data_IF_837209835120
#
_entry.id   IF_837209835120
#
_cell.length_a   1.000
_cell.length_b   1.000
_cell.length_c   1.000
_cell.angle_alpha   90.00
_cell.angle_beta   90.00
_cell.angle_gamma   90.00
#
_symmetry.space_group_name_H-M   'P 1'
#
loop_
_entity.id
_entity.type
_entity.pdbx_description
1 polymer ?
#
# COMPACT_ATOMS: atom_id res chain seq x y z
N UNK A 1 -17.88 -11.34 1.26
CA UNK A 1 -16.56 -11.90 1.76
C UNK A 1 -15.66 -11.04 2.97
N UNK A 2 -15.17 -11.48 3.44
CA UNK A 2 -14.43 -10.49 5.00
C UNK A 2 -13.04 -10.11 4.16
N UNK A 3 -13.37 -9.11 3.83
CA UNK A 3 -12.26 -7.92 2.68
C UNK A 3 -10.63 -8.25 3.40
N UNK A 4 -10.67 -8.53 4.79
CA UNK A 4 -9.42 -8.70 5.57
C UNK A 4 -8.80 -10.07 5.36
N UNK A 5 -9.06 -10.85 4.67
CA UNK A 5 -8.90 -12.32 4.90
C UNK A 5 -8.61 -12.81 2.98
N UNK A 6 -8.51 -11.21 2.51
CA UNK A 6 -8.25 -11.04 0.86
C UNK A 6 -6.52 -11.17 1.24
N UNK A 7 -5.68 -11.85 0.18
CA UNK A 7 -4.39 -11.56 0.18
C UNK A 7 -3.81 -11.46 -1.79
N UNK A 8 -3.33 -10.10 -1.53
CA UNK A 8 -3.01 -10.08 -3.04
C UNK A 8 -1.55 -10.07 -3.30
N UNK A 9 -0.90 -10.11 -2.63
CA UNK A 9 0.64 -10.31 -2.78
C UNK A 9 1.01 -11.52 -1.07
N UNK A 10 1.64 -12.47 -1.87
CA UNK A 10 2.42 -13.70 -1.52
C UNK A 10 3.74 -13.31 -0.70
N UNK A 11 4.28 -12.47 -1.29
CA UNK A 11 5.72 -12.25 -1.94
C UNK A 11 6.37 -12.13 -0.81
N UNK A 12 7.95 -12.03 -0.99
CA UNK A 12 8.95 -12.26 -0.05
C UNK A 12 10.14 -10.96 0.34
N UNK A 13 9.23 -10.17 -0.17
CA UNK A 13 10.00 -9.15 0.48
C UNK A 13 9.50 -8.40 1.62
N UNK A 14 10.14 -8.40 3.02
CA UNK A 14 10.06 -7.74 4.23
C UNK A 14 8.82 -6.49 4.11
N UNK A 15 7.82 -6.34 4.92
CA UNK A 15 6.87 -5.53 5.18
C UNK A 15 7.26 -4.65 5.86
N UNK A 16 7.48 -3.23 5.82
CA UNK A 16 7.81 -2.56 7.12
C UNK A 16 6.96 -2.72 7.85
N UNK A 17 7.87 -2.51 9.59
CA UNK A 17 7.16 -2.40 10.62
C UNK A 17 6.34 -1.32 11.12
N UNK A 18 4.85 -1.27 11.51
CA UNK A 18 4.21 0.00 12.20
C UNK A 18 3.76 0.77 10.95
N UNK A 19 3.45 0.11 10.05
CA UNK A 19 2.93 0.68 8.62
C UNK A 19 1.28 1.02 8.92
N UNK A 20 1.36 2.42 9.02
CA UNK A 20 -0.10 2.72 8.87
C UNK A 20 -0.49 3.38 7.87
N UNK A 21 -2.07 3.26 7.64
CA UNK A 21 -2.34 4.32 6.53
C UNK A 21 -4.12 4.43 6.99
N UNK A 22 -4.41 5.61 6.94
CA UNK A 22 -5.60 6.21 6.55
C UNK A 22 -5.98 7.50 5.87
N UNK A 23 -7.12 8.17 5.53
CA UNK A 23 -7.34 9.21 4.72
C UNK A 23 -7.12 10.53 5.57
N UNK A 24 -6.85 11.54 4.55
CA UNK A 24 -6.46 12.25 4.90
C UNK A 24 -7.39 13.34 5.53
N UNK A 25 -7.45 14.39 6.35
CA UNK A 25 -7.99 14.97 6.70
C UNK A 25 -8.93 16.39 6.14
N UNK A 26 -10.38 16.23 5.49
CA UNK A 26 -10.80 16.73 4.71
C UNK A 26 -10.52 16.72 3.31
N UNK A 27 -9.89 15.28 3.19
CA UNK A 27 -10.06 15.34 1.61
C UNK A 27 -9.70 13.35 1.71
N UNK A 28 -10.95 13.15 1.78
CA UNK A 28 -11.41 11.83 1.38
C UNK A 28 -10.95 10.87 0.20
N UNK A 29 -10.55 11.84 -0.87
CA UNK A 29 -9.40 11.08 -1.69
C UNK A 29 -8.50 11.05 -1.89
N UNK A 30 -7.62 11.31 -0.78
CA UNK A 30 -6.04 11.25 -0.31
C UNK A 30 -5.79 10.43 0.92
N UNK A 31 -4.84 9.01 0.80
CA UNK A 31 -4.35 8.50 1.60
C UNK A 31 -2.50 8.57 2.07
N UNK A 32 -2.98 9.15 3.44
CA UNK A 32 -1.25 8.91 4.63
C UNK A 32 -1.10 7.70 4.93
N UNK A 33 -0.42 7.50 5.01
CA UNK A 33 0.92 6.38 4.97
C UNK A 33 2.13 6.59 5.54
N UNK A 34 2.47 6.02 6.71
CA UNK A 34 4.16 6.08 7.37
C UNK A 34 4.08 5.05 8.40
N UNK A 35 5.30 4.61 8.03
CA UNK A 35 5.90 3.23 8.65
C UNK A 35 7.28 3.47 9.46
N UNK A 36 7.68 2.55 10.05
CA UNK A 36 9.29 2.63 11.03
C UNK A 36 10.06 2.24 9.66
N UNK A 37 11.29 2.54 9.56
CA UNK A 37 12.83 2.51 9.50
C UNK A 37 12.68 1.12 9.14
N UNK A 38 12.75 -0.19 8.12
CA UNK A 38 13.23 -1.22 8.42
C UNK A 38 14.99 -1.40 7.66
N UNK A 39 15.60 -1.63 9.14
CA UNK A 39 17.03 -2.12 9.13
C UNK A 39 17.27 -3.20 8.38
N UNK A 40 16.42 -3.93 7.99
CA UNK A 40 17.21 -5.49 7.06
C UNK A 40 16.74 -5.28 5.97
N UNK A 41 16.28 -4.37 5.02
CA UNK A 41 16.16 -3.74 3.93
C UNK A 41 17.28 -3.01 3.97
N UNK A 42 17.79 -2.80 2.50
CA UNK A 42 19.02 -2.16 2.24
C UNK A 42 19.46 -2.36 0.57
N UNK A 43 20.20 -1.53 -0.07
CA UNK A 43 20.43 -1.47 -1.26
C UNK A 43 19.77 -1.03 -2.45
N UNK A 44 19.22 -1.82 -3.50
CA UNK A 44 17.98 -2.00 -4.46
C UNK A 44 16.45 -1.50 -3.95
N UNK A 45 16.39 -2.47 -2.69
CA UNK A 45 15.08 -2.71 -2.16
C UNK A 45 14.61 -1.23 -1.48
N UNK A 46 15.58 -0.21 -1.25
CA UNK A 46 15.18 1.07 -0.39
C UNK A 46 14.20 2.07 -1.53
N UNK A 47 14.70 1.85 -2.92
CA UNK A 47 13.40 2.01 -4.08
C UNK A 47 12.82 1.38 -4.32
N UNK A 48 11.89 0.31 -3.42
CA UNK A 48 11.25 -0.44 -3.98
C UNK A 48 9.51 0.68 -4.02
N UNK A 49 8.64 0.55 -4.52
CA UNK A 49 7.57 1.25 -4.42
C UNK A 49 6.57 0.33 -3.63
N UNK A 50 5.64 1.81 -3.13
CA UNK A 50 4.44 1.14 -2.27
C UNK A 50 3.61 1.40 -3.58
N UNK A 51 2.86 -0.14 -3.40
CA UNK A 51 1.93 -0.25 -4.36
C UNK A 51 0.47 -0.13 -3.44
N UNK A 52 -0.85 0.39 -4.42
CA UNK A 52 -1.69 -0.24 -3.81
C UNK A 52 -3.15 -0.64 -4.54
N UNK A 53 -4.01 -1.43 -3.88
CA UNK A 53 -5.40 -1.65 -4.69
C UNK A 53 -6.44 -1.40 -3.80
N UNK A 54 -7.32 -0.20 -4.22
CA UNK A 54 -8.55 0.53 -3.77
C UNK A 54 -9.98 -0.88 -3.67
N UNK A 55 -11.06 -0.90 -2.79
CA UNK A 55 -11.73 -1.88 -2.66
C UNK A 55 -13.13 -0.92 -2.15
N UNK A 56 -14.18 -0.97 -2.28
CA UNK A 56 -15.57 -0.32 -2.66
C UNK A 56 -16.56 -1.00 -3.18
N UNK A 57 -18.11 -1.27 -2.95
CA UNK A 57 -19.13 -1.71 -3.55
C UNK A 57 -18.98 -3.20 -4.00
N UNK A 58 -17.82 -4.13 -3.26
CA UNK A 58 -17.24 -5.63 -4.00
C UNK A 58 -16.62 -5.23 -5.27
N UNK A 59 -16.05 -3.82 -5.72
CA UNK A 59 -15.60 -4.02 -6.90
C UNK A 59 -13.57 -3.55 -6.61
N UNK A 60 -12.62 -4.01 -7.59
CA UNK A 60 -11.23 -3.75 -6.98
C UNK A 60 -11.10 -2.40 -7.90
N UNK A 61 -10.31 -1.67 -7.47
CA UNK A 61 -9.20 -1.33 -8.94
C UNK A 61 -7.88 -1.92 -9.41
N UNK A 62 -7.25 -1.43 -10.45
CA UNK A 62 -6.02 -1.94 -10.45
C UNK A 62 -5.33 -1.89 -9.70
N UNK A 63 -4.01 -2.65 -9.42
CA UNK A 63 -2.60 -2.22 -8.83
C UNK A 63 -2.14 -0.86 -9.37
N UNK A 64 -1.87 0.11 -8.66
CA UNK A 64 -1.60 1.17 -9.48
C UNK A 64 -0.25 1.70 -8.40
N UNK A 65 1.05 2.21 -8.97
CA UNK A 65 2.01 2.90 -8.23
C UNK A 65 1.48 4.15 -7.25
N UNK A 66 1.92 4.09 -6.06
CA UNK A 66 2.17 5.40 -5.41
C UNK A 66 2.93 6.28 -5.82
N UNK A 67 4.05 6.15 -6.19
CA UNK A 67 5.26 6.94 -6.56
C UNK A 67 6.00 6.88 -4.95
N UNK A 68 5.43 6.20 -3.94
CA UNK A 68 6.32 6.40 -2.86
C UNK A 68 6.96 5.28 -2.63
N UNK A 69 8.37 5.44 -2.52
CA UNK A 69 9.58 4.47 -2.20
C UNK A 69 9.47 4.16 -0.63
N UNK A 70 10.33 3.04 -0.37
CA UNK A 70 10.68 2.65 0.68
C UNK A 70 11.44 3.12 1.76
N UNK A 71 12.05 4.25 1.33
CA UNK A 71 13.12 4.80 2.28
C UNK A 71 12.36 6.42 2.52
N UNK A 72 11.14 6.94 2.07
CA UNK A 72 10.97 7.85 2.16
C UNK A 72 10.01 7.82 3.62
N UNK A 73 9.91 6.53 4.17
CA UNK A 73 9.08 6.09 5.32
C UNK A 73 8.07 6.65 5.55
N UNK A 74 7.38 7.13 4.80
CA UNK A 74 6.03 7.92 4.36
C UNK A 74 5.36 8.58 3.11
N UNK A 75 4.57 9.21 3.15
CA UNK A 75 4.04 9.95 2.22
C UNK A 75 2.36 9.85 2.21
N UNK A 76 1.71 10.26 0.88
CA UNK A 76 0.66 10.57 0.72
C UNK A 76 0.33 10.26 -1.13
N UNK A 77 -0.89 9.89 -1.00
CA UNK A 77 -1.35 9.62 -2.45
C UNK A 77 -3.00 9.46 -2.78
N UNK A 78 -2.94 9.70 -3.96
CA UNK A 78 -4.67 9.96 -3.67
C UNK A 78 -4.95 7.95 -4.65
N UNK A 79 -6.04 8.41 -3.60
CA UNK A 79 -6.75 6.55 -3.83
C UNK A 79 -7.02 5.89 -5.33
N UNK A 80 -6.82 5.07 -5.90
CA UNK A 80 -6.94 5.13 -6.97
C UNK A 80 -8.61 4.86 -7.47
N UNK A 81 -9.52 4.96 -8.43
CA UNK A 81 -10.38 3.97 -8.87
C UNK A 81 -11.71 4.73 -8.33
N UNK A 82 -12.44 4.52 -7.23
CA UNK A 82 -13.91 5.18 -6.62
C UNK A 82 -13.24 5.62 -5.34
N UNK A 83 -12.82 6.79 -5.17
CA UNK A 83 -12.33 7.33 -3.82
C UNK A 83 -13.11 7.15 -3.00
N UNK A 84 -14.73 7.93 -2.96
CA UNK A 84 -15.61 8.11 -2.00
C UNK A 84 -16.14 6.64 -1.46
N UNK A 85 -15.91 5.53 -2.39
CA UNK A 85 -16.43 4.56 -2.07
C UNK A 85 -15.90 3.36 -1.46
N UNK A 86 -14.60 3.80 -1.87
CA UNK A 86 -13.69 2.54 -1.00
C UNK A 86 -13.67 2.34 0.60
N UNK A 87 -13.80 1.40 0.94
CA UNK A 87 -13.82 1.48 2.44
C UNK A 87 -12.59 0.50 2.47
N UNK A 88 -11.88 -0.12 1.92
CA UNK A 88 -10.70 -1.03 2.37
C UNK A 88 -9.54 -1.17 1.44
N UNK A 89 -8.07 -0.31 1.85
CA UNK A 89 -7.23 -0.27 0.84
C UNK A 89 -5.92 -1.71 1.04
N UNK A 90 -5.21 -1.98 0.25
CA UNK A 90 -4.52 -3.23 0.25
C UNK A 90 -2.95 -2.54 -0.16
N UNK A 91 -2.19 -2.48 0.74
CA UNK A 91 -0.79 -1.99 0.48
C UNK A 91 0.48 -3.03 0.52
N UNK A 92 1.13 -2.85 -0.34
CA UNK A 92 2.40 -3.91 -0.58
C UNK A 92 3.25 -2.97 -1.19
N UNK A 93 4.95 -3.59 -1.25
CA UNK A 93 5.75 -2.72 -2.12
C UNK A 93 6.36 -4.12 -3.09
N UNK A 94 6.44 -3.48 -4.21
CA UNK A 94 7.20 -3.72 -5.01
C UNK A 94 8.25 -3.70 -5.81
N UNK A 95 9.05 -4.75 -6.00
CA UNK A 95 10.59 -4.02 -6.59
C UNK A 95 10.45 -3.37 -7.85
N UNK A 96 11.78 -2.53 -8.56
CA UNK A 96 12.07 -1.63 -9.37
C UNK A 96 11.87 -2.33 -10.92
N UNK A 97 12.02 -4.13 -11.05
CA UNK A 97 11.61 -4.74 -12.09
C UNK A 97 10.48 -5.74 -11.74
N UNK A 98 8.97 -5.28 -10.72
CA UNK A 98 8.09 -5.76 -10.65
C UNK A 98 8.12 -7.36 -10.41
N UNK A 99 9.38 -8.02 -9.99
CA UNK A 99 9.62 -9.56 -9.92
C UNK A 99 9.34 -9.70 -8.41
N UNK A 100 9.68 -9.02 -7.40
CA UNK A 100 9.58 -9.30 -6.06
C UNK A 100 8.62 -8.57 -5.53
N UNK A 101 7.86 -8.87 -4.58
CA UNK A 101 6.93 -7.82 -3.91
C UNK A 101 7.11 -8.08 -2.05
N UNK A 102 6.32 -7.59 -1.25
CA UNK A 102 5.99 -7.96 0.02
C UNK A 102 4.62 -8.63 -0.23
N UNK A 103 4.14 -8.96 1.33
CA UNK A 103 2.50 -9.47 1.40
C UNK A 103 1.98 -8.20 1.34
N UNK A 104 0.65 -8.51 1.29
CA UNK A 104 -0.32 -7.53 0.77
C UNK A 104 -0.82 -7.03 2.60
N UNK A 105 -0.77 -5.91 2.84
CA UNK A 105 -1.74 -5.35 4.42
C UNK A 105 -2.93 -5.09 3.60
N UNK A 106 -4.09 -5.53 4.64
CA UNK A 106 -5.44 -4.92 4.30
C UNK A 106 -5.65 -3.69 5.51
N UNK A 107 -5.94 -2.49 5.07
CA UNK A 107 -6.34 -1.46 5.96
C UNK A 107 -7.95 -0.60 5.44
N UNK A 108 -8.71 -0.39 6.57
CA UNK A 108 -9.54 0.17 6.60
C UNK A 108 -9.50 1.75 6.57
N UNK A 109 -10.52 2.00 5.30
CA UNK A 109 -9.78 3.72 5.29
C UNK A 109 -11.07 4.40 4.82
#
# INVERSE_FOLDING_TARGET
GDAKKLRFSTGKLPFPEGLEARRSEGDAGTIEVNWLKDFNVGGAHLMDELLVISAGDGQYSKITGTGIERDALGGSFTLPGQPDRATHIYLFFGSLDHRDYSESVCFEV
#
